data_IF_784366801360
#
_entry.id   IF_784366801360
#
_cell.length_a   1.000
_cell.length_b   1.000
_cell.length_c   1.000
_cell.angle_alpha   90.00
_cell.angle_beta   90.00
_cell.angle_gamma   90.00
#
_symmetry.space_group_name_H-M   'P 1'
#
loop_
_entity.id
_entity.type
_entity.pdbx_description
1 polymer ?
#
# COMPACT_ATOMS: atom_id res chain seq x y z
N UNK A 1 70.79 16.66 -25.52
CA UNK A 1 69.79 16.74 -25.78
C UNK A 1 68.78 16.24 -25.72
N UNK A 2 68.15 16.29 -23.88
CA UNK A 2 67.70 15.26 -23.39
C UNK A 2 65.98 15.10 -23.57
N UNK A 3 65.86 14.06 -24.38
CA UNK A 3 64.10 13.76 -24.60
C UNK A 3 63.63 13.14 -23.09
N UNK A 4 64.15 13.51 -21.85
CA UNK A 4 63.54 12.90 -20.81
C UNK A 4 62.33 13.76 -20.10
N UNK A 5 62.41 14.51 -20.34
CA UNK A 5 61.41 15.92 -19.46
C UNK A 5 60.04 15.50 -19.92
N UNK A 6 59.70 15.03 -20.89
CA UNK A 6 57.88 15.54 -21.53
C UNK A 6 57.27 14.04 -20.95
N UNK A 7 58.32 12.62 -20.27
CA UNK A 7 57.42 11.83 -19.78
C UNK A 7 56.49 12.10 -18.16
N UNK A 8 57.17 13.35 -17.64
CA UNK A 8 56.50 13.32 -16.42
C UNK A 8 55.06 13.98 -16.56
N UNK A 9 54.99 15.28 -17.40
CA UNK A 9 53.88 15.88 -17.38
C UNK A 9 52.54 15.38 -17.67
N UNK A 10 52.53 14.27 -18.68
CA UNK A 10 52.06 13.50 -19.17
C UNK A 10 51.21 12.65 -18.18
N UNK A 11 51.61 12.20 -16.95
CA UNK A 11 51.27 11.59 -15.63
C UNK A 11 49.90 12.18 -14.86
N UNK A 12 50.57 13.80 -14.93
CA UNK A 12 49.99 15.11 -14.15
C UNK A 12 48.43 15.11 -14.69
N UNK A 13 48.07 15.38 -15.81
CA UNK A 13 46.81 15.06 -16.53
C UNK A 13 46.04 13.99 -16.51
N UNK A 14 46.61 13.01 -15.84
CA UNK A 14 45.30 11.83 -15.64
C UNK A 14 44.88 11.53 -14.33
N UNK A 15 45.63 11.97 -13.56
CA UNK A 15 44.71 12.27 -11.77
C UNK A 15 43.49 12.83 -12.03
N UNK A 16 42.80 12.82 -11.73
CA UNK A 16 41.40 13.06 -11.74
C UNK A 16 41.36 14.32 -10.00
N UNK A 17 40.71 15.42 -10.54
CA UNK A 17 40.57 16.25 -9.12
C UNK A 17 39.39 15.57 -8.45
N UNK A 18 39.48 15.79 -6.93
CA UNK A 18 39.21 15.67 -5.58
C UNK A 18 37.69 15.51 -5.63
N UNK A 19 37.10 16.81 -6.57
CA UNK A 19 36.14 17.07 -7.20
C UNK A 19 35.43 15.84 -8.01
N UNK A 20 36.18 15.68 -8.68
CA UNK A 20 35.90 14.83 -9.91
C UNK A 20 35.59 13.37 -9.16
N UNK A 21 36.74 12.89 -8.19
CA UNK A 21 36.83 11.94 -7.61
C UNK A 21 35.84 11.34 -6.72
N UNK A 22 35.45 12.40 -5.88
CA UNK A 22 33.75 12.69 -5.25
C UNK A 22 32.52 12.23 -5.99
N UNK A 23 32.68 13.20 -6.66
CA UNK A 23 31.60 12.80 -7.73
C UNK A 23 30.92 11.51 -8.53
N UNK A 24 32.34 10.69 -8.60
CA UNK A 24 32.38 9.57 -9.33
C UNK A 24 31.86 8.68 -8.67
N UNK A 25 32.73 8.52 -7.58
CA UNK A 25 31.56 7.69 -5.89
C UNK A 25 30.47 7.67 -5.63
N UNK A 26 29.85 9.12 -5.80
CA UNK A 26 28.34 9.38 -5.99
C UNK A 26 27.71 9.00 -6.67
N UNK A 27 28.24 8.62 -8.34
CA UNK A 27 27.44 8.65 -9.38
C UNK A 27 27.81 6.78 -9.32
N UNK A 28 28.38 6.30 -8.73
CA UNK A 28 28.62 4.44 -8.84
C UNK A 28 27.85 4.71 -7.65
N UNK A 29 27.60 4.79 -6.29
CA UNK A 29 26.75 4.52 -5.24
C UNK A 29 25.63 4.79 -6.14
N UNK A 30 24.82 5.96 -7.03
CA UNK A 30 23.48 5.97 -7.07
C UNK A 30 23.49 4.51 -8.04
N UNK A 31 24.24 4.25 -9.02
CA UNK A 31 24.14 3.34 -9.82
C UNK A 31 23.69 2.10 -9.11
N UNK A 32 24.46 1.45 -7.79
CA UNK A 32 24.79 0.57 -7.13
C UNK A 32 22.93 0.65 -6.35
N UNK A 33 22.52 1.42 -6.05
CA UNK A 33 21.22 1.87 -5.53
C UNK A 33 20.12 1.96 -6.95
N UNK A 34 20.06 2.34 -7.60
CA UNK A 34 19.88 1.06 -8.86
C UNK A 34 19.18 0.81 -9.21
N UNK A 35 20.04 -0.21 -9.21
CA UNK A 35 20.45 -2.13 -9.26
C UNK A 35 19.70 -2.66 -7.86
N UNK A 36 19.70 -2.03 -6.87
CA UNK A 36 19.19 -2.39 -5.33
C UNK A 36 17.42 -2.30 -5.97
N UNK A 37 16.66 -1.36 -6.14
CA UNK A 37 15.53 -0.82 -7.09
C UNK A 37 14.99 -1.61 -7.65
N UNK A 38 16.21 -1.82 -8.73
CA UNK A 38 15.48 -3.09 -9.81
C UNK A 38 15.04 -4.11 -9.05
N UNK A 39 16.36 -4.87 -8.15
CA UNK A 39 16.33 -6.29 -7.73
C UNK A 39 14.87 -6.07 -7.10
N UNK A 40 14.67 -5.33 -6.06
CA UNK A 40 13.60 -5.00 -5.04
C UNK A 40 12.23 -5.59 -5.75
N UNK A 41 11.86 -4.59 -7.19
CA UNK A 41 10.92 -4.18 -7.66
C UNK A 41 10.87 -6.18 -8.55
N UNK A 42 11.68 -6.54 -8.51
CA UNK A 42 11.63 -7.84 -9.12
C UNK A 42 10.88 -9.17 -8.45
N UNK A 43 12.01 -8.88 -6.82
CA UNK A 43 11.48 -9.98 -6.37
C UNK A 43 9.47 -9.72 -5.67
N UNK A 44 9.59 -8.48 -5.71
CA UNK A 44 8.15 -8.28 -5.62
C UNK A 44 7.21 -8.02 -6.34
N UNK A 45 7.63 -8.25 -7.87
CA UNK A 45 6.69 -8.81 -8.76
C UNK A 45 6.95 -10.43 -8.50
N UNK A 46 8.14 -11.32 -8.66
CA UNK A 46 8.12 -12.77 -8.33
C UNK A 46 7.10 -13.23 -6.67
N UNK A 47 7.34 -12.29 -6.46
CA UNK A 47 6.23 -13.00 -4.66
C UNK A 47 4.96 -12.80 -5.70
N UNK A 48 4.19 -11.50 -6.41
CA UNK A 48 3.12 -11.32 -6.36
C UNK A 48 2.70 -12.31 -7.77
N UNK A 49 3.65 -12.76 -8.10
CA UNK A 49 3.51 -13.81 -9.70
C UNK A 49 3.41 -15.81 -9.10
N UNK A 50 3.73 -15.60 -7.81
CA UNK A 50 3.62 -16.76 -6.83
C UNK A 50 1.93 -17.22 -7.36
N UNK A 51 1.64 -18.50 -7.52
CA UNK A 51 0.67 -19.11 -7.58
C UNK A 51 -0.37 -19.30 -6.17
N UNK A 52 -1.46 -19.39 -6.69
CA UNK A 52 -2.73 -19.77 -5.40
C UNK A 52 -2.84 -21.32 -5.08
N UNK A 53 -2.61 -21.82 -4.32
CA UNK A 53 -2.79 -23.02 -3.86
C UNK A 53 -3.89 -23.55 -3.45
N UNK A 54 -4.99 -24.58 -3.37
CA UNK A 54 -6.26 -24.86 -2.97
C UNK A 54 -5.51 -25.68 -1.27
N UNK A 55 -6.64 -24.79 -0.52
CA UNK A 55 -6.62 -25.92 0.99
C UNK A 55 -7.13 -27.46 1.32
N UNK A 56 -6.62 -27.78 1.87
CA UNK A 56 -6.86 -29.08 2.09
C UNK A 56 -8.51 -28.87 2.62
N UNK A 57 -8.61 -27.71 3.56
CA UNK A 57 -9.59 -27.78 4.32
C UNK A 57 -10.09 -26.33 4.24
N UNK A 58 -10.88 -26.04 3.60
CA UNK A 58 -11.54 -24.52 3.56
C UNK A 58 -12.16 -24.64 4.61
N UNK A 59 -12.04 -23.61 4.99
CA UNK A 59 -12.88 -22.44 5.81
C UNK A 59 -13.37 -21.14 5.95
N UNK A 60 -14.41 -21.21 6.98
CA UNK A 60 -15.06 -19.80 6.92
C UNK A 60 -14.47 -18.45 7.74
N UNK A 61 -13.96 -17.59 6.87
CA UNK A 61 -13.11 -16.25 7.54
C UNK A 61 -13.98 -15.44 8.16
N UNK A 62 -15.25 -15.16 7.65
CA UNK A 62 -16.34 -14.40 7.93
C UNK A 62 -17.59 -14.42 7.13
N UNK A 63 -17.96 -13.42 6.71
CA UNK A 63 -19.56 -13.41 5.68
C UNK A 63 -18.87 -12.60 4.78
N UNK A 64 -19.67 -12.54 3.60
CA UNK A 64 -19.79 -11.13 2.51
C UNK A 64 -21.23 -11.12 2.36
N UNK A 65 -21.10 -10.11 1.96
CA UNK A 65 -22.38 -9.58 1.53
C UNK A 65 -22.31 -8.57 -0.29
N UNK A 66 -23.37 -9.21 -0.79
CA UNK A 66 -23.11 -8.34 -2.07
C UNK A 66 -24.75 -8.73 -3.13
N UNK A 67 -24.83 -8.15 -3.85
CA UNK A 67 -25.85 -7.97 -4.81
C UNK A 67 -26.47 -8.65 -5.86
N UNK A 68 -27.52 -9.55 -6.02
CA UNK A 68 -28.33 -10.85 -6.89
C UNK A 68 -29.54 -10.24 -7.46
N UNK A 69 -29.81 -10.32 -8.26
CA UNK A 69 -30.78 -10.01 -9.06
C UNK A 69 -31.80 -11.21 -8.87
N UNK A 70 -33.29 -10.38 -8.67
CA UNK A 70 -34.46 -10.67 -8.10
C UNK A 70 -34.86 -11.81 -8.71
N UNK A 71 -35.44 -12.87 -7.84
CA UNK A 71 -35.97 -13.73 -8.54
C UNK A 71 -36.71 -14.08 -9.99
N UNK A 72 -37.63 -13.14 -9.67
CA UNK A 72 -38.57 -12.49 -10.73
C UNK A 72 -38.40 -11.83 -12.15
N UNK A 73 -37.01 -11.48 -11.69
CA UNK A 73 -36.38 -11.08 -12.83
C UNK A 73 -35.40 -12.11 -13.70
N UNK A 74 -34.93 -12.67 -12.79
CA UNK A 74 -34.36 -13.89 -13.16
C UNK A 74 -35.35 -14.92 -14.19
N UNK A 75 -36.69 -15.13 -13.87
CA UNK A 75 -37.58 -15.37 -14.81
C UNK A 75 -38.12 -14.77 -16.10
N UNK A 76 -37.98 -13.30 -15.91
CA UNK A 76 -38.29 -12.63 -16.98
C UNK A 76 -37.03 -12.90 -18.60
N UNK A 77 -37.70 -12.22 -19.36
CA UNK A 77 -36.85 -12.62 -21.05
C UNK A 77 -34.98 -11.73 -20.28
N UNK A 78 -35.70 -10.62 -19.49
CA UNK A 78 -34.25 -9.15 -19.42
C UNK A 78 -33.28 -10.21 -18.41
N UNK A 79 -33.52 -11.24 -17.66
CA UNK A 79 -32.73 -12.16 -17.17
C UNK A 79 -31.09 -11.82 -17.13
N UNK A 80 -30.62 -12.49 -18.80
CA UNK A 80 -29.53 -11.86 -19.51
C UNK A 80 -29.10 -10.76 -18.64
N UNK A 81 -29.65 -9.77 -19.51
CA UNK A 81 -29.23 -8.61 -19.43
C UNK A 81 -29.06 -7.78 -17.58
N UNK A 82 -29.68 -8.04 -17.01
CA UNK A 82 -29.73 -7.80 -15.73
C UNK A 82 -28.36 -8.25 -14.91
N UNK A 83 -28.08 -9.82 -15.01
CA UNK A 83 -26.89 -10.64 -14.93
C UNK A 83 -25.65 -9.81 -14.78
N UNK A 84 -25.69 -10.01 -16.65
CA UNK A 84 -24.46 -9.16 -16.87
C UNK A 84 -24.19 -7.86 -16.32
N UNK A 85 -24.59 -6.95 -16.27
CA UNK A 85 -25.35 -5.59 -16.08
C UNK A 85 -24.63 -5.58 -14.18
N UNK A 86 -25.44 -6.93 -13.48
CA UNK A 86 -24.83 -6.49 -12.16
C UNK A 86 -23.28 -7.50 -11.81
N UNK A 87 -22.53 -8.20 -12.79
CA UNK A 87 -21.19 -8.58 -12.57
C UNK A 87 -20.59 -7.21 -12.69
N UNK A 88 -20.54 -6.11 -13.57
CA UNK A 88 -20.05 -4.81 -13.54
C UNK A 88 -20.30 -3.85 -12.64
N UNK A 89 -21.11 -3.94 -12.06
CA UNK A 89 -21.60 -2.65 -10.91
C UNK A 89 -21.79 -3.80 -9.28
N UNK A 90 -21.71 -4.95 -9.14
CA UNK A 90 -21.66 -5.32 -8.16
C UNK A 90 -20.57 -5.04 -7.02
N UNK A 91 -21.32 -4.59 -5.92
CA UNK A 91 -19.89 -4.70 -4.82
C UNK A 91 -20.60 -5.63 -3.69
N UNK A 92 -19.08 -5.62 -3.13
CA UNK A 92 -19.06 -6.74 -2.40
C UNK A 92 -18.64 -6.34 -0.77
N UNK A 93 -18.83 -6.59 0.08
CA UNK A 93 -18.49 -6.31 1.54
C UNK A 93 -18.45 -7.60 2.33
N UNK A 94 -17.13 -7.10 3.18
CA UNK A 94 -16.83 -8.48 4.45
C UNK A 94 -16.88 -7.81 5.30
N UNK A 95 -17.80 -8.75 6.55
CA UNK A 95 -17.71 -8.72 7.70
C UNK A 95 -17.53 -9.45 8.53
N UNK A 96 -16.80 -9.33 9.79
CA UNK A 96 -16.72 -10.94 10.83
C UNK A 96 -17.93 -11.08 11.14
N UNK A 97 -19.16 -10.49 11.65
CA UNK A 97 -20.21 -11.01 11.71
C UNK A 97 -21.06 -11.13 10.76
N UNK A 98 -22.36 -11.64 10.52
CA UNK A 98 -23.70 -11.99 9.95
C UNK A 98 -23.98 -10.85 9.47
N UNK A 99 -24.33 -10.18 10.84
CA UNK A 99 -25.43 -9.08 10.67
C UNK A 99 -24.58 -8.01 10.41
N UNK A 100 -23.38 -7.43 9.83
CA UNK A 100 -22.91 -6.02 9.47
C UNK A 100 -22.96 -5.18 9.95
N UNK A 101 -23.23 -5.19 11.74
CA UNK A 101 -23.68 -3.82 12.30
C UNK A 101 -21.98 -3.72 12.36
N UNK A 102 -22.10 -2.02 12.41
CA UNK A 102 -20.73 -1.40 13.06
C UNK A 102 -21.42 -0.12 14.35
N UNK A 103 -20.70 0.12 14.84
CA UNK A 103 -20.36 0.48 16.05
C UNK A 103 -20.55 2.01 15.38
N UNK A 104 -21.38 2.90 15.60
CA UNK A 104 -21.57 4.08 15.62
C UNK A 104 -20.57 5.23 16.07
N UNK A 105 -19.66 5.91 15.86
CA UNK A 105 -18.77 6.65 16.87
C UNK A 105 -19.75 8.17 16.70
N UNK A 106 -20.23 9.16 17.50
CA UNK A 106 -20.59 10.24 18.03
C UNK A 106 -19.14 11.44 17.41
N UNK A 107 -19.41 11.89 16.17
CA UNK A 107 -18.66 13.41 15.98
C UNK A 107 -18.39 13.83 17.13
N UNK A 108 -16.79 13.98 17.60
CA UNK A 108 -16.64 14.91 18.48
C UNK A 108 -16.80 14.23 20.39
N UNK A 109 -16.98 12.88 20.40
CA UNK A 109 -17.19 12.36 21.64
C UNK A 109 -15.88 10.99 21.75
N UNK A 110 -14.85 11.46 22.95
CA UNK A 110 -14.33 10.38 23.18
C UNK A 110 -14.90 8.91 23.73
N UNK A 111 -16.25 9.08 24.21
CA UNK A 111 -17.37 8.19 24.86
C UNK A 111 -18.35 7.78 24.45
N UNK A 112 -18.75 6.85 24.17
CA UNK A 112 -20.07 5.88 24.27
C UNK A 112 -21.10 6.08 22.38
N UNK A 113 -20.46 5.20 21.69
CA UNK A 113 -21.37 4.50 20.31
C UNK A 113 -22.85 4.82 20.75
N UNK A 114 -23.34 5.55 19.55
CA UNK A 114 -24.29 4.72 19.56
C UNK A 114 -24.80 3.29 18.74
N UNK A 115 -25.98 2.87 19.76
CA UNK A 115 -25.55 1.42 19.63
C UNK A 115 -25.24 0.30 17.98
N UNK A 116 -25.37 -0.57 18.18
CA UNK A 116 -24.78 -1.27 16.11
C UNK A 116 -25.95 -0.55 15.25
N UNK A 117 -25.41 -0.18 14.29
CA UNK A 117 -26.08 0.12 13.02
C UNK A 117 -26.09 -0.75 12.22
N UNK A 118 -26.90 -0.64 11.00
CA UNK A 118 -26.32 -1.47 9.67
C UNK A 118 -25.85 -0.78 8.77
N UNK A 119 -25.01 -0.53 8.07
CA UNK A 119 -24.48 0.62 7.28
C UNK A 119 -25.09 -0.04 5.87
N UNK A 120 -25.97 0.46 5.24
CA UNK A 120 -26.23 0.63 3.82
C UNK A 120 -25.45 0.02 3.25
N UNK A 121 -25.18 -0.96 2.58
CA UNK A 121 -24.90 -1.07 0.72
C UNK A 121 -25.36 -0.57 -0.30
N UNK A 122 -24.75 -0.01 -1.33
CA UNK A 122 -25.63 0.19 -2.36
C UNK A 122 -24.36 -0.13 -3.55
N UNK A 123 -24.88 -0.18 -4.71
CA UNK A 123 -24.60 -0.58 -6.16
C UNK A 123 -23.55 0.48 -6.61
N UNK A 124 -22.32 -0.07 -7.20
CA UNK A 124 -21.12 0.77 -7.45
C UNK A 124 -21.83 2.12 -8.51
N UNK A 125 -21.44 3.26 -7.53
CA UNK A 125 -21.62 4.46 -8.33
C UNK A 125 -20.39 5.16 -8.95
N UNK A 126 -20.23 5.83 -10.08
CA UNK A 126 -19.79 6.06 -11.25
C UNK A 126 -19.00 7.82 -10.65
N UNK A 127 -18.19 7.98 -10.76
CA UNK A 127 -17.90 9.53 -11.01
C UNK A 127 -18.06 10.16 -12.49
N UNK A 128 -18.49 11.21 -12.85
CA UNK A 128 -18.00 11.78 -13.99
C UNK A 128 -16.89 11.24 -14.59
N UNK A 129 -16.09 11.55 -14.10
CA UNK A 129 -14.65 11.50 -15.02
C UNK A 129 -14.49 9.91 -14.65
N UNK A 130 -14.66 8.64 -14.44
CA UNK A 130 -14.88 7.74 -14.57
C UNK A 130 -15.81 7.19 -15.70
N UNK A 131 -17.38 7.87 -15.59
CA UNK A 131 -18.50 7.54 -16.48
C UNK A 131 -17.84 7.43 -18.04
N UNK A 132 -16.96 8.80 -18.18
CA UNK A 132 -16.22 9.00 -19.49
C UNK A 132 -15.27 8.31 -19.89
N UNK A 133 -14.77 7.67 -18.79
CA UNK A 133 -13.74 7.21 -19.02
C UNK A 133 -13.32 5.40 -19.85
N UNK A 134 -12.05 5.28 -20.58
CA UNK A 134 -12.32 4.14 -21.75
C UNK A 134 -12.29 3.14 -20.82
N UNK A 135 -11.95 3.17 -19.58
CA UNK A 135 -11.93 1.44 -18.80
C UNK A 135 -13.50 1.07 -18.40
N UNK A 136 -14.69 2.15 -18.29
CA UNK A 136 -15.51 1.59 -18.46
C UNK A 136 -16.36 0.64 -19.04
N UNK A 137 -16.56 -0.80 -19.00
CA UNK A 137 -16.68 -1.79 -19.54
C UNK A 137 -18.27 -1.60 -19.83
N UNK A 138 -19.07 -0.69 -20.10
CA UNK A 138 -20.68 -0.40 -20.01
C UNK A 138 -20.93 -0.16 -21.60
N UNK A 139 -22.18 -0.74 -21.58
CA UNK A 139 -22.43 -0.80 -23.26
C UNK A 139 -23.81 0.40 -23.52
N UNK A 140 -24.37 0.81 -23.84
CA UNK A 140 -25.00 2.64 -24.19
C UNK A 140 -26.27 2.26 -23.69
N UNK A 141 -26.69 0.89 -24.13
CA UNK A 141 -28.10 0.05 -23.40
C UNK A 141 -28.41 0.42 -22.02
N UNK A 142 -27.04 -0.28 -20.93
CA UNK A 142 -26.69 -0.17 -19.78
C UNK A 142 -27.08 0.77 -19.03
N UNK A 143 -26.46 2.06 -19.88
CA UNK A 143 -25.89 3.66 -19.40
C UNK A 143 -27.12 4.46 -19.17
N UNK A 144 -28.43 3.94 -19.85
CA UNK A 144 -29.67 4.42 -19.70
C UNK A 144 -30.38 3.66 -18.35
N UNK A 145 -29.77 2.75 -17.74
CA UNK A 145 -30.36 2.68 -16.43
C UNK A 145 -29.34 3.39 -14.90
N UNK A 146 -29.11 4.67 -16.07
CA UNK A 146 -28.03 4.95 -14.98
C UNK A 146 -28.77 6.63 -14.60
N UNK A 147 -28.90 7.37 -13.68
CA UNK A 147 -28.93 8.84 -13.64
C UNK A 147 -27.96 9.59 -12.60
N UNK A 148 -28.02 10.87 -13.19
CA UNK A 148 -27.00 11.90 -12.59
C UNK A 148 -27.90 12.04 -11.39
N UNK A 149 -26.65 12.46 -9.96
CA UNK A 149 -26.92 12.65 -8.98
C UNK A 149 -26.00 13.54 -8.45
N UNK A 150 -26.56 14.94 -7.99
CA UNK A 150 -25.34 15.36 -7.06
C UNK A 150 -24.78 15.10 -5.85
N UNK A 151 -23.89 14.97 -5.11
CA UNK A 151 -23.68 14.25 -4.18
C UNK A 151 -22.69 15.19 -3.22
N UNK A 152 -22.48 16.02 -2.13
CA UNK A 152 -22.12 16.24 -1.88
C UNK A 152 -20.74 15.79 -1.43
N UNK A 153 -19.66 16.60 -1.34
CA UNK A 153 -18.21 15.98 -0.96
C UNK A 153 -18.18 16.16 0.64
N UNK A 154 -17.57 14.42 1.11
CA UNK A 154 -17.40 14.18 2.91
C UNK A 154 -17.28 15.43 3.49
N UNK A 155 -16.17 16.28 2.88
CA UNK A 155 -15.96 17.51 3.72
C UNK A 155 -17.32 18.71 3.15
N UNK A 156 -17.92 18.41 2.58
CA UNK A 156 -19.59 19.34 2.51
C UNK A 156 -19.18 20.32 1.87
N UNK A 157 -17.89 20.84 1.13
CA UNK A 157 -17.55 22.28 0.76
C UNK A 157 -17.96 22.07 -0.76
N UNK A 158 -18.31 20.91 -1.73
CA UNK A 158 -17.93 20.68 -3.16
C UNK A 158 -19.27 19.74 -3.25
N UNK A 159 -20.11 20.37 -4.05
CA UNK A 159 -21.10 18.98 -4.81
C UNK A 159 -20.07 18.62 -6.07
N UNK A 160 -20.22 17.26 -5.91
CA UNK A 160 -19.82 16.79 -7.30
C UNK A 160 -20.92 15.58 -7.85
N UNK A 161 -21.06 15.58 -9.05
CA UNK A 161 -22.05 14.22 -10.12
C UNK A 161 -21.04 12.87 -9.73
N UNK A 162 -22.03 12.13 -9.41
CA UNK A 162 -22.34 10.60 -9.52
C UNK A 162 -23.15 10.17 -10.54
N UNK A 163 -23.11 9.23 -11.20
CA UNK A 163 -23.96 8.46 -11.87
C UNK A 163 -24.65 7.08 -10.84
N UNK A 164 -25.61 7.20 -10.74
CA UNK A 164 -26.38 5.95 -9.86
C UNK A 164 -27.58 5.26 -10.93
N UNK A 165 -27.44 4.04 -10.71
CA UNK A 165 -28.40 2.98 -10.92
C UNK A 165 -29.84 2.87 -10.12
N UNK A 166 -30.86 3.15 -11.20
CA UNK A 166 -31.92 3.50 -10.77
C UNK A 166 -33.07 2.90 -10.30
N UNK A 167 -32.90 1.76 -10.93
CA UNK A 167 -33.53 0.37 -10.58
C UNK A 167 -33.38 -0.54 -9.21
N UNK A 168 -32.96 0.19 -8.07
CA UNK A 168 -32.28 -0.70 -7.41
C UNK A 168 -33.02 -2.03 -6.67
N UNK A 169 -34.74 -1.77 -6.95
CA UNK A 169 -35.20 -2.94 -6.37
C UNK A 169 -35.34 -4.33 -7.49
N UNK A 170 -34.25 -3.96 -8.35
CA UNK A 170 -34.02 -5.38 -9.66
C UNK A 170 -33.19 -6.23 -9.03
N UNK A 171 -32.59 -5.60 -8.08
CA UNK A 171 -31.57 -6.27 -7.36
C UNK A 171 -31.50 -6.82 -5.61
N UNK A 172 -31.36 -7.70 -4.79
CA UNK A 172 -31.47 -8.02 -3.70
C UNK A 172 -29.69 -8.30 -3.09
N UNK A 173 -29.83 -7.66 -1.67
CA UNK A 173 -28.63 -7.55 -0.72
C UNK A 173 -28.71 -9.44 -0.06
N UNK A 174 -27.70 -10.39 -0.97
CA UNK A 174 -27.47 -11.64 -0.34
C UNK A 174 -26.65 -11.58 0.67
N UNK A 175 -26.33 -12.12 2.33
CA UNK A 175 -25.62 -12.52 2.32
C UNK A 175 -24.96 -13.75 2.62
N UNK A 176 -23.56 -14.22 2.33
CA UNK A 176 -23.24 -15.80 2.41
C UNK A 176 -22.17 -15.84 3.53
N UNK A 177 -21.49 -16.82 4.03
CA UNK A 177 -20.31 -17.05 4.61
C UNK A 177 -19.50 -16.80 3.47
N UNK A 178 -18.12 -16.06 3.74
CA UNK A 178 -16.91 -15.94 3.21
C UNK A 178 -16.18 -17.01 3.49
N UNK A 179 -16.21 -18.35 2.51
CA UNK A 179 -15.09 -19.02 2.30
C UNK A 179 -13.23 -18.75 2.16
N UNK A 180 -12.78 -19.33 2.26
CA UNK A 180 -11.22 -19.26 1.89
C UNK A 180 -10.87 -20.47 1.55
N UNK A 181 -11.00 -21.03 0.03
CA UNK A 181 -10.47 -22.12 -0.31
C UNK A 181 -9.13 -22.12 -0.81
N UNK A 182 -8.71 -20.78 -0.87
CA UNK A 182 -7.28 -21.13 -1.59
C UNK A 182 -6.34 -19.88 -0.94
N UNK A 183 -4.98 -20.44 -0.58
CA UNK A 183 -3.74 -19.42 -0.42
C UNK A 183 -2.45 -19.15 -0.96
N UNK A 184 -2.15 -18.10 -1.06
CA UNK A 184 -0.94 -17.39 -2.02
C UNK A 184 0.34 -18.61 -1.32
N UNK A 185 0.96 -19.27 -2.30
CA UNK A 185 2.45 -20.08 -2.26
C UNK A 185 3.05 -18.97 -1.18
N UNK A 186 3.78 -19.89 -0.42
CA UNK A 186 5.00 -18.70 0.08
C UNK A 186 6.47 -19.57 0.03
N UNK A 187 7.44 -19.13 -0.95
CA UNK A 187 8.73 -19.37 -0.93
C UNK A 187 9.49 -18.99 -0.39
N UNK A 188 10.26 -19.82 0.67
CA UNK A 188 10.97 -19.33 1.68
C UNK A 188 12.31 -18.76 1.18
N UNK A 189 12.50 -19.09 0.39
CA UNK A 189 14.03 -18.51 -0.96
C UNK A 189 13.93 -16.88 -0.82
N UNK A 190 12.73 -17.28 -1.34
CA UNK A 190 12.42 -15.70 -1.93
C UNK A 190 11.95 -14.51 -0.56
N UNK A 191 11.48 -15.41 0.29
CA UNK A 191 11.25 -14.05 1.08
C UNK A 191 12.33 -13.93 2.05
N UNK A 192 13.31 -14.70 2.32
CA UNK A 192 14.72 -14.78 2.55
C UNK A 192 15.16 -13.31 1.87
N UNK A 193 15.65 -13.68 0.57
CA UNK A 193 16.48 -12.53 -0.09
C UNK A 193 15.41 -11.54 -0.05
N UNK A 194 13.93 -10.87 -0.28
CA UNK A 194 13.47 -9.96 0.26
C UNK A 194 13.59 -9.26 1.55
N UNK A 195 14.07 -10.26 2.74
CA UNK A 195 14.52 -9.83 4.11
C UNK A 195 15.60 -9.55 4.17
N UNK A 196 16.38 -10.00 3.81
CA UNK A 196 17.92 -9.63 3.28
C UNK A 196 18.10 -8.02 2.71
N UNK A 197 17.69 -7.89 1.78
CA UNK A 197 17.43 -6.49 0.74
C UNK A 197 17.28 -5.69 1.90
N UNK A 198 15.35 -6.10 2.12
CA UNK A 198 15.03 -5.30 3.16
C UNK A 198 16.09 -4.65 4.58
N UNK A 199 16.23 -5.57 5.33
CA UNK A 199 17.39 -5.20 6.29
C UNK A 199 18.54 -4.54 5.83
N UNK A 200 19.06 -4.31 4.70
CA UNK A 200 20.08 -3.90 4.23
C UNK A 200 19.72 -2.16 3.73
N UNK A 201 18.88 -2.11 2.92
CA UNK A 201 18.15 -0.91 2.62
C UNK A 201 17.85 -0.08 3.95
N UNK A 202 17.54 -0.71 5.27
CA UNK A 202 16.63 -0.29 6.12
C UNK A 202 17.95 0.32 7.33
N UNK A 203 18.98 -0.29 7.13
CA UNK A 203 20.20 -0.47 8.25
C UNK A 203 21.06 0.61 7.75
N UNK A 204 21.13 0.72 6.62
CA UNK A 204 21.81 2.20 5.92
C UNK A 204 20.92 3.18 5.45
N UNK A 205 19.22 3.42 5.97
CA UNK A 205 18.59 4.15 5.74
C UNK A 205 19.11 5.06 3.93
N UNK A 206 18.81 3.59 3.43
CA UNK A 206 19.14 4.28 1.63
C UNK A 206 17.57 4.67 0.91
N UNK A 207 16.59 4.74 1.65
CA UNK A 207 15.20 4.96 1.12
C UNK A 207 14.86 5.75 0.77
N UNK A 208 15.66 7.09 1.12
CA UNK A 208 15.09 8.46 0.81
C UNK A 208 16.15 9.05 0.20
N UNK A 209 17.62 8.12 -0.12
CA UNK A 209 17.76 8.40 -1.69
C UNK A 209 17.73 7.47 -2.58
N UNK A 210 17.45 6.50 -2.93
CA UNK A 210 16.76 5.61 -3.48
C UNK A 210 14.94 6.58 -3.93
N UNK A 211 14.27 6.73 -3.57
CA UNK A 211 13.31 7.54 -3.88
C UNK A 211 13.92 8.76 -4.89
N UNK A 212 14.51 9.70 -4.32
CA UNK A 212 15.12 10.76 -4.88
C UNK A 212 15.61 10.34 -6.70
N UNK A 213 16.18 9.17 -6.63
CA UNK A 213 16.68 8.57 -8.25
C UNK A 213 15.02 8.15 -8.75
N UNK A 214 14.15 7.79 -8.21
CA UNK A 214 13.11 7.48 -9.03
C UNK A 214 12.22 8.58 -9.73
N UNK A 215 12.57 9.72 -8.62
CA UNK A 215 11.45 10.99 -9.29
C UNK A 215 10.19 10.86 -8.30
N UNK A 216 10.19 9.71 -7.42
CA UNK A 216 9.19 9.60 -5.75
C UNK A 216 9.87 10.96 -5.23
N UNK A 217 9.07 11.90 -4.67
CA UNK A 217 9.30 12.67 -3.90
C UNK A 217 9.59 12.19 -2.08
N UNK A 218 10.28 13.26 -1.44
CA UNK A 218 10.56 12.94 -0.28
C UNK A 218 9.23 11.92 0.09
N UNK A 219 9.62 10.57 0.55
CA UNK A 219 9.11 9.30 1.00
C UNK A 219 9.16 9.44 2.81
N UNK A 220 8.57 10.29 3.25
CA UNK A 220 8.41 10.52 4.83
C UNK A 220 7.90 9.18 4.89
N UNK A 221 8.77 8.14 5.14
CA UNK A 221 8.17 7.07 5.75
C UNK A 221 7.43 7.32 7.09
N UNK A 222 6.23 6.97 7.15
CA UNK A 222 5.09 7.38 7.94
C UNK A 222 4.95 6.36 8.42
N UNK A 223 5.94 6.05 9.81
CA UNK A 223 5.09 4.78 10.74
C UNK A 223 6.51 3.56 10.69
N UNK A 224 7.73 3.87 10.46
CA UNK A 224 8.76 3.04 11.24
C UNK A 224 8.87 3.29 13.03
N UNK A 225 8.35 3.13 13.91
CA UNK A 225 8.48 3.37 14.95
C UNK A 225 9.80 2.68 15.17
N UNK A 226 10.96 3.75 15.64
CA UNK A 226 12.02 3.44 15.80
C UNK A 226 12.18 2.32 16.90
N UNK A 227 12.88 0.99 16.63
CA UNK A 227 12.74 -0.22 17.22
C UNK A 227 14.01 0.29 18.29
N UNK A 228 13.41 0.47 19.63
CA UNK A 228 14.13 0.88 21.00
C UNK A 228 16.14 1.07 21.27
N UNK A 229 15.74 -0.52 20.46
CA UNK A 229 17.55 -0.77 20.13
C UNK A 229 18.21 1.02 19.39
N UNK A 230 17.89 1.57 18.85
CA UNK A 230 18.46 2.89 18.17
C UNK A 230 18.13 4.24 18.63
N UNK A 231 17.80 4.35 20.05
CA UNK A 231 17.81 5.14 20.82
C UNK A 231 19.19 4.91 21.62
N UNK A 232 20.26 5.87 20.61
CA UNK A 232 21.90 5.80 21.46
C UNK A 232 21.44 5.78 22.69
N UNK A 233 22.37 5.25 23.87
CA UNK A 233 22.44 5.73 25.13
C UNK A 233 23.42 5.70 25.33
N UNK A 234 24.47 7.13 25.05
CA UNK A 234 25.99 6.97 25.38
C UNK A 234 26.77 6.69 24.66
N UNK A 235 27.15 6.92 23.29
CA UNK A 235 28.52 5.79 23.03
C UNK A 235 29.15 7.21 22.67
N UNK A 236 30.19 8.12 23.44
CA UNK A 236 31.34 8.55 23.29
C UNK A 236 32.62 8.52 24.41
N UNK A 237 31.80 8.30 25.53
CA UNK A 237 32.44 7.54 27.06
C UNK A 237 33.24 6.38 27.13
N UNK A 238 34.79 6.80 27.53
CA UNK A 238 36.11 6.06 28.10
C UNK A 238 35.40 5.02 29.39
N UNK A 239 35.61 3.79 28.78
CA UNK A 239 35.78 3.06 30.53
C UNK A 239 35.78 3.49 31.45
N UNK A 240 36.96 4.59 31.67
CA UNK A 240 37.52 5.28 33.17
C UNK A 240 35.77 6.43 33.49
N UNK A 241 35.27 7.19 32.33
CA UNK A 241 34.10 7.96 32.86
C UNK A 241 33.50 7.78 33.51
N UNK A 242 32.76 6.19 32.78
CA UNK A 242 32.09 5.24 33.68
C UNK A 242 32.35 4.61 34.79
N UNK A 243 33.61 4.74 35.31
CA UNK A 243 33.88 4.42 36.93
C UNK A 243 33.75 5.27 37.57
N UNK A 244 34.44 6.67 37.09
CA UNK A 244 33.82 7.95 37.87
C UNK A 244 32.76 8.41 38.29
N UNK A 245 31.54 8.26 37.29
CA UNK A 245 30.33 7.90 37.79
C UNK A 245 30.11 7.57 38.69
N UNK A 246 30.18 6.09 38.75
CA UNK A 246 29.77 5.32 39.99
C UNK A 246 30.62 5.55 40.96
N UNK A 247 31.94 5.84 41.06
CA UNK A 247 32.19 6.24 42.33
C UNK A 247 31.72 7.70 43.16
N UNK A 248 32.08 8.58 42.40
CA UNK A 248 30.99 10.09 42.50
C UNK A 248 29.56 9.53 43.41
N UNK A 249 28.56 8.91 42.62
CA UNK A 249 27.53 8.52 43.46
C UNK A 249 27.22 7.67 44.65
N UNK A 250 28.25 6.88 45.07
CA UNK A 250 28.52 6.50 46.48
C UNK A 250 28.76 7.37 47.64
N UNK A 251 29.56 9.18 47.07
CA UNK A 251 29.90 9.89 47.88
C UNK A 251 28.79 11.15 48.16
N UNK A 252 27.66 10.89 47.33
CA UNK A 252 26.61 11.70 47.94
C UNK A 252 25.69 11.12 48.88
N UNK A 253 25.92 9.90 49.27
CA UNK A 253 24.74 9.53 50.09
C UNK A 253 25.25 9.44 51.49
N UNK A 254 26.05 10.45 51.52
CA UNK A 254 26.99 10.80 52.98
C UNK A 254 26.75 11.89 53.41
#
# INVERSE_FOLDING_TARGET
>A
MDNYEQSFDVLQYRLKSARRKKRLQKKDFDKQLIQIIKKERLLWQKRRDLPMIPLENPYQKGWKRHFVVREDIKRSSSAGFFTTLLEKINTVQHHPDKSFKVKKRRRGSRKRSKGPEVKRQFLQEFSEWHWNHHSLKLTELEKVHFHLYEKTSKDGKQKCFVYRFNEPWRYVLQVKPHIITEVKMVDGLLEQEIQLLDNYITNHYLQCRMNKLIGRGYSYGWGQEVKPRYRFPTQNRTLSALLEECANDKQQQY
#
